data_IF_559692582759
#
_entry.id   IF_559692582759
#
_cell.length_a   1.000
_cell.length_b   1.000
_cell.length_c   1.000
_cell.angle_alpha   90.00
_cell.angle_beta   90.00
_cell.angle_gamma   90.00
#
_symmetry.space_group_name_H-M   'P 1'
#
loop_
_entity.id
_entity.type
_entity.pdbx_description
1 polymer ?
#
# COMPACT_ATOMS: atom_id res chain seq x y z
N UNK A 1 13.70 4.65 15.11
CA UNK A 1 13.14 4.39 14.35
C UNK A 1 13.43 5.22 12.41
N UNK A 2 13.47 4.00 11.33
CA UNK A 2 14.36 4.94 10.08
C UNK A 2 13.43 6.09 9.68
N UNK A 3 14.51 6.57 9.03
CA UNK A 3 13.83 7.98 8.57
C UNK A 3 12.71 7.72 7.53
N UNK A 4 12.62 6.76 6.52
CA UNK A 4 12.05 6.63 6.04
C UNK A 4 10.35 5.84 6.46
N UNK A 5 10.15 6.00 7.95
CA UNK A 5 8.46 5.19 8.72
C UNK A 5 8.48 7.32 8.80
N UNK A 6 9.37 8.05 9.08
CA UNK A 6 8.23 9.34 9.93
C UNK A 6 7.79 9.75 8.48
N UNK A 7 8.77 9.58 7.31
CA UNK A 7 8.72 10.20 6.25
C UNK A 7 7.34 9.84 5.00
N UNK A 8 6.96 8.96 5.35
CA UNK A 8 5.79 8.36 5.17
C UNK A 8 4.67 9.03 6.06
N UNK A 9 4.51 8.89 6.89
CA UNK A 9 3.66 9.43 8.21
C UNK A 9 3.54 10.72 8.09
N UNK A 10 4.86 11.62 7.76
CA UNK A 10 4.17 12.74 7.22
C UNK A 10 3.37 13.42 5.84
N UNK A 11 3.67 12.68 5.08
CA UNK A 11 3.24 12.90 3.82
C UNK A 11 1.61 13.10 3.93
N UNK A 12 1.02 11.36 5.16
CA UNK A 12 -0.24 11.16 5.90
C UNK A 12 -0.97 12.49 6.08
N UNK A 13 0.10 12.89 7.22
CA UNK A 13 -0.28 14.14 7.95
C UNK A 13 -0.62 15.55 6.79
N UNK A 14 0.31 15.77 6.12
CA UNK A 14 0.57 16.78 5.47
C UNK A 14 -1.39 16.83 4.73
N UNK A 15 -1.24 15.72 3.26
CA UNK A 15 -2.86 15.70 2.82
C UNK A 15 -3.92 15.51 3.67
N UNK A 16 -3.82 15.43 5.08
CA UNK A 16 -5.21 15.20 6.08
C UNK A 16 -5.09 16.57 6.41
N UNK A 17 -4.49 17.41 6.54
CA UNK A 17 -4.08 19.02 6.62
C UNK A 17 -4.50 19.84 6.21
N UNK A 18 -4.25 19.08 4.69
CA UNK A 18 -4.53 20.37 3.35
C UNK A 18 -6.11 20.02 3.22
N UNK A 19 -6.92 18.45 3.17
CA UNK A 19 -8.09 18.12 3.25
C UNK A 19 -9.07 18.87 3.71
N UNK A 20 -8.25 19.22 5.12
CA UNK A 20 -9.30 20.13 6.14
C UNK A 20 -9.01 21.65 6.07
N UNK A 21 -7.83 22.35 5.78
CA UNK A 21 -7.54 23.36 5.12
C UNK A 21 -7.01 23.38 4.02
N UNK A 22 -7.81 23.25 2.39
CA UNK A 22 -7.48 23.76 1.96
C UNK A 22 -6.72 24.57 1.47
N UNK A 23 -6.90 25.95 2.12
CA UNK A 23 -6.24 27.39 1.95
C UNK A 23 -4.72 27.62 2.30
N UNK A 24 -3.88 26.75 2.97
CA UNK A 24 -2.83 26.83 3.30
C UNK A 24 -1.86 26.59 1.64
N UNK A 25 -1.20 27.33 1.64
CA UNK A 25 -0.02 27.69 0.37
C UNK A 25 1.20 27.78 1.20
N UNK A 26 1.52 27.94 2.02
CA UNK A 26 3.03 27.81 2.74
C UNK A 26 3.35 27.44 3.91
N UNK A 27 4.64 26.87 3.87
CA UNK A 27 4.87 26.44 5.13
C UNK A 27 4.62 26.86 6.56
N UNK A 28 4.49 28.03 6.89
CA UNK A 28 4.62 28.82 8.07
C UNK A 28 2.61 28.03 8.12
N UNK A 29 2.06 28.37 7.38
CA UNK A 29 0.56 28.19 7.29
C UNK A 29 0.18 27.15 7.96
N UNK A 30 0.93 25.90 7.20
CA UNK A 30 0.72 24.35 7.70
C UNK A 30 1.47 24.47 9.21
N UNK A 31 2.53 25.23 9.52
CA UNK A 31 3.04 25.35 10.69
C UNK A 31 2.26 25.51 11.96
N UNK A 32 1.29 26.70 11.45
CA UNK A 32 0.28 27.48 12.51
C UNK A 32 -0.55 26.39 13.00
N UNK A 33 -1.67 25.79 11.38
CA UNK A 33 -2.82 24.94 11.65
C UNK A 33 -2.13 23.73 12.46
N UNK A 34 -1.29 23.06 12.67
CA UNK A 34 -0.54 21.67 13.06
C UNK A 34 -0.52 22.51 14.72
N UNK A 35 0.15 23.50 14.74
CA UNK A 35 -0.22 24.14 16.69
C UNK A 35 -1.72 24.36 17.10
N UNK A 36 -2.57 24.79 16.52
CA UNK A 36 -3.72 24.68 16.60
C UNK A 36 -4.33 23.24 16.70
N UNK A 37 -3.93 22.51 16.59
CA UNK A 37 -4.65 21.44 16.31
C UNK A 37 -4.27 20.79 17.14
N UNK A 38 -2.64 20.78 17.45
CA UNK A 38 -2.04 20.54 18.72
C UNK A 38 -2.57 20.42 20.12
N UNK A 39 -2.50 22.15 20.10
CA UNK A 39 -2.72 22.78 21.19
C UNK A 39 -4.91 22.42 21.60
N UNK A 40 -5.03 22.18 20.88
CA UNK A 40 -6.69 21.71 20.68
C UNK A 40 -7.64 23.22 20.82
N UNK A 41 -6.88 24.01 19.79
CA UNK A 41 -7.29 25.64 19.67
C UNK A 41 -8.38 25.54 18.32
N UNK A 42 -8.44 24.54 18.14
CA UNK A 42 -9.44 24.14 16.63
C UNK A 42 -10.54 24.01 16.88
N UNK A 43 -11.37 23.73 16.65
CA UNK A 43 -12.81 22.95 16.53
C UNK A 43 -12.43 21.22 16.43
N UNK A 44 -11.47 20.98 14.80
CA UNK A 44 -11.26 20.39 14.38
C UNK A 44 -10.41 19.19 15.20
N UNK A 45 -10.30 18.30 15.76
CA UNK A 45 -9.77 17.12 16.63
C UNK A 45 -8.83 16.24 15.73
N UNK A 46 -7.58 16.63 16.16
CA UNK A 46 -6.88 15.68 15.71
C UNK A 46 -6.30 14.45 16.27
N UNK A 47 -6.28 13.12 15.80
CA UNK A 47 -5.63 11.94 16.19
C UNK A 47 -4.39 11.36 15.68
N UNK A 48 -3.40 12.00 16.27
CA UNK A 48 -2.21 10.91 15.69
C UNK A 48 -0.90 11.08 16.88
N UNK A 49 0.03 10.51 16.68
CA UNK A 49 1.46 10.80 17.19
C UNK A 49 1.36 12.06 17.85
N UNK A 50 1.90 12.61 19.23
CA UNK A 50 2.20 14.21 19.02
C UNK A 50 3.72 14.17 18.59
N UNK A 51 4.77 12.97 18.75
CA UNK A 51 6.33 13.22 18.53
C UNK A 51 6.04 14.04 16.22
N UNK A 52 5.02 13.00 15.97
CA UNK A 52 4.93 13.40 14.63
C UNK A 52 4.31 15.18 13.79
N UNK A 53 3.84 15.30 14.96
CA UNK A 53 2.95 16.83 14.90
C UNK A 53 4.09 17.88 15.66
N UNK A 54 4.84 17.10 16.39
CA UNK A 54 5.90 18.43 16.74
C UNK A 54 7.02 18.09 16.00
N UNK A 55 7.28 17.48 15.50
CA UNK A 55 8.50 17.29 14.09
C UNK A 55 7.97 18.09 12.85
N UNK A 56 6.72 17.73 12.36
CA UNK A 56 6.80 18.41 10.98
C UNK A 56 6.31 19.85 11.30
N UNK A 57 5.63 20.47 13.03
CA UNK A 57 6.11 21.81 13.28
C UNK A 57 7.42 22.50 13.11
N UNK A 58 7.98 21.83 13.49
CA UNK A 58 9.57 22.32 13.55
C UNK A 58 10.27 22.19 12.34
N UNK A 59 9.35 21.45 11.02
CA UNK A 59 10.09 21.07 9.96
C UNK A 59 9.55 22.40 9.56
N UNK A 60 8.69 22.70 9.89
CA UNK A 60 7.99 24.06 8.31
C UNK A 60 8.67 25.44 9.61
N UNK A 61 9.01 25.28 10.49
CA UNK A 61 10.41 26.31 11.33
C UNK A 61 11.09 26.64 10.86
N UNK A 62 11.80 25.34 10.48
CA UNK A 62 13.56 25.34 10.10
C UNK A 62 13.59 25.21 8.79
N UNK A 63 14.66 25.58 8.23
CA UNK A 63 14.98 26.01 6.84
C UNK A 63 14.49 25.29 5.37
N UNK A 64 14.12 23.86 5.91
CA UNK A 64 13.59 22.93 4.90
C UNK A 64 12.29 23.80 4.36
N UNK A 65 12.14 24.87 4.45
CA UNK A 65 11.31 25.27 3.36
C UNK A 65 11.05 25.06 2.19
N UNK A 66 11.78 24.67 1.55
CA UNK A 66 11.88 24.14 0.05
C UNK A 66 11.35 22.60 0.06
N UNK A 67 11.38 22.32 1.13
CA UNK A 67 10.76 20.66 1.00
C UNK A 67 9.34 20.79 1.58
N UNK A 68 9.04 21.30 2.49
CA UNK A 68 7.93 21.32 2.79
C UNK A 68 6.99 22.01 1.80
N UNK A 69 7.28 23.36 1.72
CA UNK A 69 6.68 23.73 0.70
C UNK A 69 6.72 22.96 -0.91
N UNK A 70 7.53 21.63 -1.52
CA UNK A 70 7.44 21.61 -2.57
C UNK A 70 6.24 19.97 -1.93
N UNK A 71 6.30 19.58 -0.89
CA UNK A 71 5.22 18.48 -0.28
C UNK A 71 3.83 19.19 -0.19
N UNK A 72 3.58 20.99 0.37
CA UNK A 72 2.16 21.06 0.62
C UNK A 72 2.11 21.45 -1.40
N UNK A 73 2.85 21.72 -2.33
CA UNK A 73 2.29 21.97 -3.76
C UNK A 73 2.06 20.90 -3.85
N UNK A 74 2.98 19.76 -4.02
CA UNK A 74 3.06 18.10 -4.36
C UNK A 74 1.51 17.51 -3.87
N UNK A 75 0.93 18.02 -2.38
CA UNK A 75 0.06 17.10 -1.89
C UNK A 75 -1.00 18.07 -1.66
N UNK A 76 -1.90 19.13 -2.54
CA UNK A 76 -2.47 19.99 -2.12
C UNK A 76 -3.46 19.11 -3.40
N UNK A 77 -4.67 18.75 -2.13
CA UNK A 77 -5.86 17.98 -2.44
C UNK A 77 -6.52 19.10 -3.28
N UNK A 78 -7.20 18.60 -3.92
CA UNK A 78 -7.84 19.58 -4.83
C UNK A 78 -9.23 19.92 -3.74
N UNK A 79 -9.49 21.24 -3.58
CA UNK A 79 -10.75 21.43 -2.96
C UNK A 79 -12.03 21.36 -3.52
N UNK A 80 -12.32 19.84 -2.63
CA UNK A 80 -13.43 19.42 -3.32
C UNK A 80 -14.40 19.78 -2.66
N UNK A 81 -15.78 19.69 -2.95
CA UNK A 81 -16.59 19.68 -1.90
C UNK A 81 -16.95 18.31 -0.88
N UNK A 82 -15.43 17.40 -0.80
CA UNK A 82 -15.39 16.18 -0.79
C UNK A 82 -15.15 15.93 0.80
N UNK A 83 -14.59 17.01 1.03
CA UNK A 83 -14.07 17.07 2.88
C UNK A 83 -14.53 18.55 3.72
N UNK A 84 -15.80 18.68 3.66
CA UNK A 84 -16.29 20.13 4.07
C UNK A 84 -16.54 19.89 5.38
N UNK A 85 -16.16 20.51 6.34
CA UNK A 85 -16.81 20.70 8.13
C UNK A 85 -16.28 19.25 8.27
N UNK A 86 -14.94 19.23 8.28
CA UNK A 86 -14.44 17.79 9.42
C UNK A 86 -14.18 18.30 11.01
N UNK A 87 -14.74 17.20 11.76
CA UNK A 87 -14.48 17.20 12.70
C UNK A 87 -13.26 16.82 13.45
N UNK A 88 -12.88 15.38 12.81
CA UNK A 88 -12.19 14.59 13.26
C UNK A 88 -10.84 14.46 12.12
N UNK A 89 -10.07 14.30 12.36
CA UNK A 89 -8.93 13.65 11.53
C UNK A 89 -7.91 12.46 12.18
N UNK A 90 -8.22 11.19 12.18
CA UNK A 90 -7.07 10.14 12.16
C UNK A 90 -6.16 9.43 11.68
N UNK A 91 -5.17 9.97 12.15
CA UNK A 91 -3.92 9.10 11.04
C UNK A 91 -3.64 8.04 11.61
N UNK A 92 -4.10 6.59 11.14
CA UNK A 92 -4.04 5.33 11.26
C UNK A 92 -2.84 4.45 11.22
N UNK A 93 -1.98 4.93 10.21
CA UNK A 93 -1.31 4.59 10.09
C UNK A 93 -1.12 2.94 9.96
N UNK A 94 -0.24 2.61 10.32
CA UNK A 94 -0.21 0.63 10.05
C UNK A 94 -1.03 -0.06 10.74
N UNK A 95 -1.88 0.82 12.07
CA UNK A 95 -2.95 0.29 12.61
C UNK A 95 -4.12 1.03 13.15
N UNK A 96 -4.99 0.76 13.09
CA UNK A 96 -6.45 1.54 13.37
C UNK A 96 -6.79 0.95 14.55
N UNK A 97 -6.15 0.26 15.20
CA UNK A 97 -6.83 -1.03 16.88
C UNK A 97 -6.14 0.11 17.57
N UNK A 98 -5.84 1.26 17.64
CA UNK A 98 -5.36 1.99 18.57
C UNK A 98 -6.52 2.92 19.35
N UNK A 99 -7.50 3.28 17.95
CA UNK A 99 -8.33 4.14 17.91
C UNK A 99 -10.08 3.34 17.94
N UNK A 100 -10.75 3.43 19.09
CA UNK A 100 -11.63 2.45 19.01
C UNK A 100 -13.06 2.83 17.83
N UNK A 101 -12.99 3.86 17.52
CA UNK A 101 -14.31 4.31 16.54
C UNK A 101 -13.49 3.82 15.02
N UNK A 102 -12.35 3.88 15.32
CA UNK A 102 -12.10 3.08 13.69
C UNK A 102 -11.98 1.54 13.91
N UNK A 103 -11.61 1.04 15.30
CA UNK A 103 -12.21 -0.50 15.65
C UNK A 103 -13.54 -0.47 15.47
N UNK A 104 -14.68 0.24 15.90
CA UNK A 104 -16.19 0.32 15.70
C UNK A 104 -16.15 -0.25 14.10
N UNK A 105 -16.03 1.48 13.40
CA UNK A 105 -15.85 1.41 12.29
C UNK A 105 -15.80 0.58 11.19
N UNK A 106 -14.78 -0.51 11.65
CA UNK A 106 -14.49 -1.62 10.96
C UNK A 106 -14.55 -2.95 11.23
N UNK A 107 -15.36 -3.14 12.17
CA UNK A 107 -16.06 -4.14 12.97
C UNK A 107 -16.44 -5.21 11.71
N UNK A 108 -15.53 -6.29 11.44
CA UNK A 108 -16.43 -7.33 10.73
C UNK A 108 -15.35 -7.13 9.50
N UNK A 109 -14.37 -6.24 9.02
CA UNK A 109 -13.58 -5.90 7.91
C UNK A 109 -12.75 -6.20 7.97
N UNK A 110 -11.98 -7.48 6.89
CA UNK A 110 -10.21 -7.54 6.94
C UNK A 110 -9.64 -6.21 7.16
N UNK A 111 -8.60 -6.11 8.05
CA UNK A 111 -7.96 -5.02 8.26
C UNK A 111 -7.10 -4.98 6.89
N UNK A 112 -7.10 -5.59 6.11
CA UNK A 112 -6.14 -5.47 4.69
C UNK A 112 -7.21 -4.69 3.77
N UNK A 113 -8.69 -4.70 4.12
CA UNK A 113 -9.19 -3.79 2.91
C UNK A 113 -9.37 -2.64 3.84
N UNK A 114 -9.56 -2.04 4.88
CA UNK A 114 -9.24 -0.79 5.31
C UNK A 114 -7.95 -0.45 4.85
N UNK A 115 -8.09 0.25 3.58
CA UNK A 115 -7.03 0.71 2.93
C UNK A 115 -6.58 2.00 3.60
N UNK A 116 -7.18 2.87 4.37
CA UNK A 116 -7.36 3.96 4.20
C UNK A 116 -5.66 4.08 5.37
N UNK A 117 -5.16 5.64 5.44
CA UNK A 117 -4.38 5.76 5.90
C UNK A 117 -4.36 6.69 6.52
N UNK A 118 -4.59 7.88 6.46
CA UNK A 118 -6.12 8.91 6.93
C UNK A 118 -7.72 8.67 7.03
N UNK A 119 -8.22 8.75 8.15
CA UNK A 119 -9.73 9.20 8.45
C UNK A 119 -9.86 10.09 8.72
N UNK A 120 -11.23 10.60 7.87
CA UNK A 120 -11.66 11.88 8.37
C UNK A 120 -13.23 11.75 8.65
N UNK A 121 -13.72 12.53 10.09
CA UNK A 121 -15.28 12.42 10.70
C UNK A 121 -15.72 13.82 9.81
N UNK A 122 -16.61 13.83 9.16
CA UNK A 122 -17.41 14.94 8.98
C UNK A 122 -18.70 15.27 9.89
N UNK A 123 -18.86 17.07 10.17
CA UNK A 123 -19.80 17.28 11.22
C UNK A 123 -21.10 16.26 11.21
N UNK A 124 -21.87 15.70 10.15
CA UNK A 124 -22.60 15.06 9.81
C UNK A 124 -22.57 13.96 10.26
N UNK A 125 -21.77 13.16 11.18
CA UNK A 125 -21.05 11.89 11.13
C UNK A 125 -20.46 10.94 9.74
N UNK A 126 -20.26 11.05 9.20
CA UNK A 126 -20.39 10.64 8.51
C UNK A 126 -18.48 9.94 8.19
N UNK A 127 -18.08 8.68 8.19
CA UNK A 127 -16.31 8.91 7.91
C UNK A 127 -16.09 8.80 6.32
N UNK A 128 -14.46 9.23 6.14
CA UNK A 128 -14.14 9.17 4.69
C UNK A 128 -12.60 8.57 5.21
N UNK A 129 -12.39 7.41 4.45
CA UNK A 129 -10.74 7.25 3.78
C UNK A 129 -10.08 8.07 3.38
N UNK A 130 -8.92 8.02 3.62
CA UNK A 130 -7.96 8.71 2.35
C UNK A 130 -6.81 7.59 2.34
N UNK A 131 -6.36 6.67 1.14
CA UNK A 131 -5.22 6.02 0.60
C UNK A 131 -4.50 6.95 0.25
N UNK A 132 -3.04 7.13 0.96
CA UNK A 132 -1.99 8.17 0.37
C UNK A 132 -1.67 7.62 -0.30
N UNK A 133 -1.05 7.51 -1.87
CA UNK A 133 0.28 7.51 -2.78
C UNK A 133 1.23 8.10 -3.01
N UNK A 134 2.42 8.00 -2.92
CA UNK A 134 3.51 8.82 -3.11
C UNK A 134 3.48 8.97 -4.70
N UNK A 135 2.88 8.40 -5.64
CA UNK A 135 3.11 8.74 -7.17
C UNK A 135 1.92 7.55 -7.83
N UNK A 136 1.55 7.69 -9.17
CA UNK A 136 0.52 7.15 -10.16
C UNK A 136 1.10 5.64 -9.84
N UNK A 137 2.42 5.51 -10.18
CA UNK A 137 2.86 4.11 -10.11
C UNK A 137 3.04 3.56 -8.91
N UNK A 138 2.36 4.00 -7.64
CA UNK A 138 2.55 3.08 -6.05
C UNK A 138 1.75 1.91 -6.47
N UNK A 139 2.45 1.49 -5.68
CA UNK A 139 1.52 -0.28 -5.11
C UNK A 139 0.34 -0.34 -4.67
N UNK A 140 -0.66 -0.13 -5.22
CA UNK A 140 -2.54 -0.83 -4.81
C UNK A 140 -2.69 -1.41 -4.21
N UNK A 141 -1.77 -2.68 -3.61
CA UNK A 141 -1.85 -3.42 -3.12
C UNK A 141 -0.72 -4.50 -2.71
N UNK A 142 -0.30 -4.69 -1.66
CA UNK A 142 0.56 -5.90 -1.46
C UNK A 142 0.28 -6.84 -0.22
N UNK A 143 -0.12 -8.45 -1.01
CA UNK A 143 0.09 -9.14 -0.22
C UNK A 143 1.07 -10.23 -0.20
N UNK A 144 1.02 -11.17 0.80
CA UNK A 144 1.55 -12.44 0.72
C UNK A 144 0.76 -13.30 -0.13
N UNK A 145 1.75 -13.95 -1.13
CA UNK A 145 1.10 -14.94 -2.18
C UNK A 145 0.52 -15.94 -1.49
N UNK A 146 0.91 -16.59 -0.45
CA UNK A 146 0.69 -17.47 0.35
C UNK A 146 -0.63 -17.79 1.12
N UNK A 147 -0.94 -16.69 1.23
CA UNK A 147 -2.27 -16.23 1.95
C UNK A 147 -3.77 -16.30 0.71
N UNK A 148 -3.30 -16.97 -0.34
CA UNK A 148 -4.32 -17.12 -1.89
C UNK A 148 -4.77 -18.39 -1.56
N UNK A 149 -3.62 -19.15 -0.66
CA UNK A 149 -3.60 -20.93 -0.94
C UNK A 149 -4.04 -21.31 0.07
N UNK A 150 -4.52 -22.46 0.38
CA UNK A 150 -4.99 -23.74 1.50
C UNK A 150 -3.16 -24.02 2.19
N UNK A 151 -3.56 -24.10 3.31
CA UNK A 151 -2.33 -24.27 4.22
C UNK A 151 -1.55 -25.36 3.82
N UNK A 152 -2.14 -26.95 3.39
CA UNK A 152 -1.26 -27.90 2.23
C UNK A 152 -0.61 -26.82 1.61
N UNK A 153 -0.50 -26.33 0.43
CA UNK A 153 -0.06 -25.74 -0.75
C UNK A 153 0.89 -25.18 0.08
N UNK A 154 0.43 -23.87 1.21
CA UNK A 154 1.36 -22.88 1.29
C UNK A 154 2.86 -23.74 1.63
N UNK A 155 2.42 -25.05 2.92
CA UNK A 155 3.72 -26.02 3.44
C UNK A 155 4.61 -26.38 2.29
N UNK A 156 3.71 -26.93 1.45
CA UNK A 156 4.47 -27.39 -0.03
C UNK A 156 5.34 -26.71 -0.71
N UNK A 157 4.89 -25.35 -0.71
CA UNK A 157 5.64 -24.17 -1.30
C UNK A 157 7.35 -24.15 -0.49
N UNK A 158 6.86 -24.02 0.95
CA UNK A 158 8.13 -23.78 1.79
C UNK A 158 8.82 -24.37 1.81
N UNK A 159 8.28 -25.65 1.82
CA UNK A 159 9.23 -27.34 1.79
C UNK A 159 9.82 -27.18 0.57
N UNK A 160 9.51 -27.03 -0.76
CA UNK A 160 10.08 -27.05 -2.25
C UNK A 160 11.37 -25.61 -1.93
N UNK A 161 11.00 -24.43 -1.33
CA UNK A 161 12.03 -23.77 -1.46
C UNK A 161 13.22 -23.73 -0.50
N UNK A 162 12.91 -24.89 1.00
CA UNK A 162 13.92 -24.89 1.87
C UNK A 162 15.15 -26.34 1.04
N UNK A 163 14.41 -27.02 0.43
CA UNK A 163 15.08 -27.65 -0.08
C UNK A 163 15.70 -27.36 -1.95
N UNK A 164 15.19 -26.47 -2.39
CA UNK A 164 15.95 -25.68 -3.20
C UNK A 164 17.18 -24.91 -2.35
N UNK A 165 17.01 -24.33 -1.74
CA UNK A 165 18.25 -23.41 -0.69
C UNK A 165 19.50 -24.84 -0.04
N UNK A 166 18.98 -25.78 0.37
CA UNK A 166 20.09 -27.12 1.11
C UNK A 166 20.43 -27.92 -0.01
N UNK A 167 19.68 -28.04 -1.21
CA UNK A 167 20.84 -28.69 -2.40
C UNK A 167 21.62 -27.70 -3.12
N UNK A 168 21.71 -26.26 -3.08
CA UNK A 168 22.82 -25.43 -3.40
C UNK A 168 23.26 -24.71 -2.43
N UNK A 169 23.20 -25.52 -0.84
CA UNK A 169 24.12 -24.96 0.15
C UNK A 169 23.75 -23.48 1.01
N UNK A 170 22.72 -23.58 0.76
CA UNK A 170 22.15 -22.37 1.41
C UNK A 170 20.61 -22.91 2.44
N UNK A 171 21.29 -23.66 3.72
CA UNK A 171 20.21 -23.84 4.65
C UNK A 171 19.78 -23.18 5.18
N UNK A 172 20.16 -21.96 5.70
CA UNK A 172 20.25 -21.07 6.19
C UNK A 172 20.65 -19.86 5.41
N UNK A 173 19.51 -18.84 5.02
CA UNK A 173 19.74 -17.66 4.12
C UNK A 173 19.92 -16.38 5.49
N UNK A 174 21.12 -16.01 5.12
CA UNK A 174 21.49 -15.16 5.64
C UNK A 174 21.63 -14.23 4.48
N UNK A 175 21.86 -12.72 5.43
CA UNK A 175 21.99 -11.22 3.96
C UNK A 175 22.90 -11.61 3.21
N UNK A 176 24.32 -12.03 3.78
CA UNK A 176 25.50 -12.55 2.69
C UNK A 176 25.40 -13.26 1.82
N UNK A 177 24.22 -13.86 1.82
CA UNK A 177 23.90 -14.70 0.83
C UNK A 177 23.07 -14.79 -0.24
N UNK A 178 22.50 -13.39 -0.06
CA UNK A 178 21.36 -12.57 -0.37
C UNK A 178 21.63 -12.62 -2.13
N UNK A 179 22.51 -12.53 -2.95
CA UNK A 179 23.27 -12.32 -4.20
C UNK A 179 22.46 -13.55 -5.26
N UNK A 180 23.49 -15.32 -3.84
CA UNK A 180 23.01 -16.27 -4.85
C UNK A 180 22.16 -16.63 -4.93
N UNK A 181 21.26 -16.99 -3.46
CA UNK A 181 19.81 -16.83 -3.10
C UNK A 181 19.19 -16.09 -4.27
N UNK A 182 19.10 -14.88 -5.04
CA UNK A 182 18.65 -14.40 -6.10
C UNK A 182 19.26 -14.97 -7.33
N UNK A 183 20.49 -15.07 -7.55
CA UNK A 183 20.64 -15.50 -8.79
C UNK A 183 19.70 -17.32 -8.62
N UNK A 184 19.55 -17.78 -7.82
CA UNK A 184 18.69 -19.32 -7.73
C UNK A 184 17.71 -18.80 -8.08
N UNK A 185 16.95 -18.40 -7.33
CA UNK A 185 15.29 -17.39 -7.84
C UNK A 185 15.23 -17.05 -9.03
N UNK A 186 16.17 -16.18 -9.51
CA UNK A 186 16.22 -15.77 -10.68
C UNK A 186 15.74 -16.48 -12.28
N UNK A 187 16.35 -18.12 -12.00
CA UNK A 187 15.99 -18.79 -13.09
C UNK A 187 14.42 -19.06 -12.66
N UNK A 188 13.57 -18.52 -13.36
CA UNK A 188 12.00 -18.97 -13.59
C UNK A 188 11.64 -20.52 -13.92
N UNK A 189 12.77 -21.09 -14.24
CA UNK A 189 12.64 -22.97 -14.24
C UNK A 189 12.75 -23.57 -12.79
N UNK A 190 13.02 -22.70 -12.19
CA UNK A 190 13.48 -23.32 -10.26
C UNK A 190 12.08 -23.71 -10.10
N UNK A 191 12.17 -25.03 -9.18
CA UNK A 191 11.42 -26.33 -8.77
C UNK A 191 9.94 -25.08 -7.72
N UNK A 192 10.58 -24.04 -7.02
CA UNK A 192 9.65 -23.08 -6.21
C UNK A 192 8.75 -22.44 -7.23
N UNK A 193 9.45 -21.40 -8.21
CA UNK A 193 8.54 -20.90 -8.83
C UNK A 193 7.39 -21.34 -10.05
N UNK A 194 8.47 -23.16 -10.31
CA UNK A 194 7.42 -23.98 -11.35
C UNK A 194 6.11 -24.28 -10.14
N UNK A 195 6.28 -24.58 -9.46
CA UNK A 195 4.92 -25.16 -8.10
C UNK A 195 4.23 -23.98 -7.91
N UNK A 196 4.48 -22.61 -7.86
CA UNK A 196 4.01 -21.56 -7.34
C UNK A 196 2.98 -21.24 -8.57
N UNK A 197 3.53 -21.17 -9.91
CA UNK A 197 2.53 -20.95 -11.15
C UNK A 197 1.45 -21.91 -11.32
N UNK A 198 1.88 -23.57 -11.16
CA UNK A 198 1.19 -24.25 -11.31
C UNK A 198 -0.13 -24.36 -10.11
N UNK A 199 0.05 -23.53 -8.78
CA UNK A 199 -0.72 -23.52 -7.84
C UNK A 199 -1.36 -22.19 -7.95
N UNK A 200 -1.12 -21.18 -8.59
CA UNK A 200 -1.73 -19.64 -9.48
C UNK A 200 -2.73 -20.60 -10.18
N UNK A 201 -2.85 -21.54 -11.34
CA UNK A 201 -3.23 -22.10 -12.41
C UNK A 201 -4.38 -22.22 -12.11
N UNK A 202 -3.93 -23.48 -10.61
CA UNK A 202 -5.01 -24.09 -10.33
C UNK A 202 -6.13 -23.51 -9.20
N UNK A 203 -5.69 -22.38 -8.52
CA UNK A 203 -6.46 -21.94 -7.40
C UNK A 203 -6.87 -20.34 -8.18
N UNK A 204 -6.86 -20.11 -9.46
CA UNK A 204 -6.86 -19.20 -10.31
C UNK A 204 -8.43 -18.36 -9.38
N UNK A 205 -9.56 -19.27 -9.49
CA UNK A 205 -11.09 -19.17 -9.38
C UNK A 205 -11.32 -18.65 -7.78
N UNK A 206 -10.37 -19.07 -6.82
CA UNK A 206 -10.14 -18.64 -5.42
C UNK A 206 -9.29 -17.80 -5.31
N UNK A 207 -8.56 -17.23 -6.21
CA UNK A 207 -7.68 -16.32 -6.12
C UNK A 207 -8.62 -14.53 -6.86
N UNK A 208 -9.09 -14.77 -7.65
CA UNK A 208 -9.55 -13.44 -8.71
C UNK A 208 -10.54 -12.60 -7.99
N UNK A 209 -11.73 -13.22 -7.25
CA UNK A 209 -12.14 -13.37 -6.01
C UNK A 209 -11.85 -12.23 -4.98
N UNK A 210 -11.03 -12.95 -3.78
CA UNK A 210 -10.38 -12.08 -3.31
C UNK A 210 -9.59 -10.71 -3.89
N UNK A 211 -9.10 -10.66 -5.28
CA UNK A 211 -8.18 -9.56 -5.94
C UNK A 211 -9.30 -8.22 -6.21
N UNK A 212 -10.38 -8.84 -6.78
CA UNK A 212 -11.64 -8.32 -6.74
C UNK A 212 -11.83 -7.39 -5.35
N UNK A 213 -12.20 -8.15 -4.54
CA UNK A 213 -12.81 -7.63 -3.31
C UNK A 213 -11.26 -6.75 -2.83
N UNK A 214 -10.37 -6.71 -2.71
CA UNK A 214 -9.49 -5.79 -2.78
C UNK A 214 -9.10 -4.61 -3.37
N UNK A 215 -9.74 -4.61 -4.53
CA UNK A 215 -9.76 -3.53 -5.07
C UNK A 215 -10.74 -2.38 -5.41
N UNK A 216 -11.81 -3.19 -5.30
CA UNK A 216 -12.90 -2.71 -5.19
C UNK A 216 -14.08 -3.13 -3.73
N UNK A 217 -13.53 -3.19 -2.70
CA UNK A 217 -13.98 -2.83 -1.71
C UNK A 217 -15.43 -2.48 -0.65
N UNK A 218 -16.17 -3.22 0.24
CA UNK A 218 -17.21 -2.96 0.41
C UNK A 218 -16.61 -2.64 1.93
N UNK A 219 -16.82 -1.07 1.74
CA UNK A 219 -16.55 -0.37 3.35
C UNK A 219 -17.44 0.32 3.59
N UNK A 220 -18.44 0.39 5.37
CA UNK A 220 -18.88 1.60 5.46
C UNK A 220 -18.50 2.82 5.81
N UNK A 221 -17.38 3.38 4.81
CA UNK A 221 -17.18 4.52 4.18
C UNK A 221 -17.06 4.73 2.93
N UNK A 222 -16.70 5.94 3.06
CA UNK A 222 -16.17 6.38 1.56
C UNK A 222 -14.75 6.07 1.40
N UNK A 223 -14.00 5.31 0.83
CA UNK A 223 -12.64 5.33 0.27
C UNK A 223 -12.21 6.21 -1.10
N UNK A 224 -11.31 7.01 -0.40
CA UNK A 224 -10.84 7.78 -1.71
C UNK A 224 -8.83 7.69 -1.75
N UNK A 225 -8.52 7.59 -2.98
CA UNK A 225 -6.97 7.37 -3.31
C UNK A 225 -6.20 8.71 -3.68
N UNK A 226 -5.65 9.09 -2.55
CA UNK A 226 -4.57 10.68 -3.38
C UNK A 226 -2.92 10.05 -4.15
N UNK A 227 -3.08 10.40 -5.21
CA UNK A 227 -2.42 10.08 -5.47
C UNK A 227 -0.76 11.32 -5.81
N UNK A 228 -1.09 12.33 -5.39
CA UNK A 228 0.03 13.58 -5.39
C UNK A 228 -0.50 14.56 -6.29
N UNK A 229 -1.63 14.32 -7.36
CA UNK A 229 -2.29 15.39 -7.85
C UNK A 229 -3.76 15.16 -7.88
N UNK A 230 -4.45 14.05 -7.42
CA UNK A 230 -5.70 13.31 -8.27
C UNK A 230 -5.73 12.82 -6.60
N UNK A 231 -7.21 13.48 -6.47
CA UNK A 231 -8.13 12.45 -5.51
C UNK A 231 -9.74 11.91 -5.76
N UNK A 232 -9.41 10.46 -5.87
CA UNK A 232 -10.55 9.36 -6.79
C UNK A 232 -10.87 8.58 -5.79
N UNK A 233 -12.58 7.94 -5.47
CA UNK A 233 -13.16 7.77 -4.77
C UNK A 233 -12.97 6.24 -5.63
N UNK A 234 -12.99 5.36 -5.23
CA UNK A 234 -12.32 4.00 -5.05
C UNK A 234 -14.05 3.55 -4.56
N UNK A 235 -14.77 3.01 -5.77
CA UNK A 235 -16.15 2.45 -5.52
C UNK A 235 -16.11 1.15 -5.95
N UNK A 236 -17.10 0.39 -4.89
CA UNK A 236 -17.06 -1.10 -4.65
C UNK A 236 -18.28 -1.33 -6.49
N UNK A 237 -17.52 -2.25 -6.77
CA UNK A 237 -18.02 -2.82 -7.91
C UNK A 237 -17.87 -4.42 -8.34
N UNK A 238 -19.19 -4.87 -8.49
CA UNK A 238 -19.56 -5.83 -9.41
C UNK A 238 -18.33 -6.99 -10.04
N UNK A 239 -17.20 -7.54 -10.05
CA UNK A 239 -16.90 -7.97 -11.04
C UNK A 239 -17.38 -9.65 -11.31
N UNK A 240 -17.82 -9.42 -12.91
CA UNK A 240 -17.62 -11.16 -13.35
C UNK A 240 -16.04 -12.04 -13.32
N UNK A 241 -16.16 -12.57 -12.26
CA UNK A 241 -14.69 -13.16 -12.36
C UNK A 241 -13.92 -14.10 -13.63
N UNK A 242 -15.27 -14.66 -13.83
CA UNK A 242 -14.62 -15.52 -15.52
C UNK A 242 -14.32 -14.65 -16.52
N UNK A 243 -14.45 -12.86 -16.44
CA UNK A 243 -14.15 -12.04 -17.25
C UNK A 243 -12.88 -11.44 -17.34
N UNK A 244 -11.92 -12.25 -15.71
CA UNK A 244 -11.13 -11.65 -15.51
C UNK A 244 -10.01 -12.37 -16.14
N UNK A 245 -9.25 -11.85 -17.22
CA UNK A 245 -7.74 -12.30 -17.53
C UNK A 245 -6.96 -11.76 -16.69
N UNK A 246 -5.79 -13.19 -16.30
CA UNK A 246 -4.74 -13.18 -14.84
C UNK A 246 -3.74 -14.06 -16.24
N UNK A 247 -2.42 -13.52 -16.65
CA UNK A 247 -1.96 -14.77 -17.97
C UNK A 247 -0.06 -14.30 -17.31
N UNK A 248 0.63 -15.14 -17.22
CA UNK A 248 2.06 -14.66 -17.59
C UNK A 248 2.42 -13.61 -17.84
N UNK A 249 2.73 -12.70 -18.02
CA UNK A 249 3.08 -11.82 -19.07
C UNK A 249 4.85 -11.53 -19.44
N UNK A 250 5.15 -11.84 -20.06
CA UNK A 250 6.74 -11.75 -20.73
C UNK A 250 6.92 -10.55 -20.87
N UNK A 251 6.53 -9.36 -21.84
CA UNK A 251 7.38 -8.65 -21.87
C UNK A 251 7.59 -7.47 -20.53
N UNK A 252 6.91 -7.76 -19.59
CA UNK A 252 6.96 -7.29 -17.82
C UNK A 252 8.65 -7.25 -17.63
N UNK A 253 9.00 -8.65 -17.91
CA UNK A 253 10.39 -8.92 -17.70
C UNK A 253 11.79 -8.59 -18.59
N UNK A 254 11.33 -7.77 -19.17
CA UNK A 254 11.94 -6.53 -20.64
C UNK A 254 12.33 -5.02 -19.65
N UNK A 255 13.44 -4.64 -19.36
CA UNK A 255 13.55 -3.08 -19.02
C UNK A 255 13.01 -1.92 -19.76
N UNK A 256 13.05 -0.91 -19.48
CA UNK A 256 12.46 0.17 -20.02
C UNK A 256 13.80 0.67 -21.72
N UNK A 257 14.47 -0.47 -21.85
CA UNK A 257 15.55 0.12 -23.00
C UNK A 257 14.83 -1.67 -23.81
N UNK A 258 14.55 -2.30 -23.59
CA UNK A 258 14.19 -3.48 -23.96
C UNK A 258 14.94 -4.70 -23.91
N UNK A 259 16.35 -4.53 -23.18
CA UNK A 259 16.91 -5.72 -22.74
C UNK A 259 15.98 -6.30 -21.78
N UNK A 260 16.42 -7.80 -21.58
CA UNK A 260 16.06 -8.23 -20.16
C UNK A 260 16.48 -8.27 -19.10
N UNK A 261 15.29 -7.92 -18.62
CA UNK A 261 15.33 -7.15 -17.04
C UNK A 261 16.66 -7.64 -16.37
N UNK A 262 17.13 -7.19 -15.04
CA UNK A 262 18.38 -7.92 -14.43
C UNK A 262 17.23 -9.18 -13.92
N UNK A 263 18.18 -10.28 -13.86
CA UNK A 263 17.62 -11.16 -12.86
C UNK A 263 17.02 -11.09 -11.91
N UNK A 264 15.96 -11.00 -11.66
CA UNK A 264 15.36 -11.03 -10.51
C UNK A 264 14.61 -11.97 -10.02
N UNK A 265 14.72 -12.08 -9.00
CA UNK A 265 13.85 -13.16 -8.11
C UNK A 265 12.09 -13.08 -8.52
N UNK A 266 11.48 -12.36 -9.62
CA UNK A 266 10.21 -12.39 -9.96
C UNK A 266 9.41 -13.23 -10.63
N UNK A 267 7.90 -13.11 -10.75
CA UNK A 267 7.46 -13.67 -11.86
C UNK A 267 6.12 -12.40 -12.16
N UNK A 268 6.11 -12.59 -13.51
CA UNK A 268 5.19 -11.25 -13.34
C UNK A 268 3.64 -11.54 -14.19
N UNK A 269 2.78 -11.35 -13.72
CA UNK A 269 1.19 -11.58 -14.58
C UNK A 269 0.95 -10.03 -15.04
N UNK A 270 -0.11 -9.97 -16.01
CA UNK A 270 -0.61 -9.44 -16.53
C UNK A 270 -2.33 -10.06 -15.93
N UNK A 271 -2.73 -8.37 -15.55
CA UNK A 271 -4.23 -8.67 -14.89
C UNK A 271 -5.48 -7.71 -15.20
N UNK A 272 -5.91 -7.85 -16.27
CA UNK A 272 -7.06 -7.43 -16.92
C UNK A 272 -8.42 -7.74 -15.78
N UNK A 273 -9.17 -6.09 -15.35
CA UNK A 273 -10.25 -6.13 -14.84
C UNK A 273 -11.29 -5.29 -14.95
N UNK A 274 -12.18 -5.13 -15.73
CA UNK A 274 -13.28 -4.13 -16.21
C UNK A 274 -12.22 -3.41 -17.57
N UNK A 275 -12.13 -2.14 -16.90
CA UNK A 275 -11.97 -1.50 -17.87
C UNK A 275 -10.16 -0.79 -17.51
N UNK A 276 -9.66 -1.87 -16.59
CA UNK A 276 -8.54 -1.36 -16.07
C UNK A 276 -7.00 -2.65 -16.37
N UNK A 277 -6.41 -2.04 -16.60
CA UNK A 277 -5.19 -3.44 -17.08
C UNK A 277 -3.79 -2.90 -15.57
N UNK A 278 -3.84 -4.34 -15.28
CA UNK A 278 -2.91 -4.23 -13.92
C UNK A 278 -1.51 -5.12 -14.49
N UNK A 279 -0.15 -4.46 -14.00
CA UNK A 279 1.00 -5.76 -13.35
C UNK A 279 1.02 -6.04 -12.15
N UNK A 280 0.70 -7.23 -11.89
CA UNK A 280 1.15 -8.27 -11.14
C UNK A 280 2.72 -8.63 -10.56
N UNK A 281 2.91 -7.71 -10.06
CA UNK A 281 4.49 -8.51 -9.39
C UNK A 281 4.36 -9.43 -8.21
N UNK A 282 4.97 -10.82 -8.54
CA UNK A 282 5.14 -11.69 -7.23
C UNK A 282 6.94 -11.83 -7.06
N UNK A 283 7.35 -11.43 -5.95
CA UNK A 283 8.62 -11.35 -5.61
C UNK A 283 8.77 -11.23 -3.89
N UNK A 284 10.20 -11.43 -3.50
CA UNK A 284 10.45 -11.59 -2.55
C UNK A 284 10.71 -10.43 -1.92
N UNK A 285 10.33 -9.50 -1.21
CA UNK A 285 10.57 -8.22 -0.95
C UNK A 285 11.83 -8.48 0.59
N UNK A 286 13.05 -8.22 -0.14
CA UNK A 286 13.97 -8.47 1.16
C UNK A 286 14.86 -10.14 1.55
N UNK A 287 14.45 -10.67 2.38
CA UNK A 287 15.08 -11.69 2.80
C UNK A 287 14.21 -13.00 2.63
N UNK A 288 14.53 -14.01 1.99
CA UNK A 288 13.40 -14.98 1.57
C UNK A 288 13.69 -16.12 2.53
N UNK A 289 14.23 -16.53 3.56
CA UNK A 289 14.17 -17.47 4.49
C UNK A 289 12.65 -17.80 5.35
N UNK A 290 13.04 -19.17 5.74
CA UNK A 290 12.13 -19.66 6.71
C UNK A 290 11.16 -19.81 6.00
N UNK A 291 9.42 -19.11 6.71
CA UNK A 291 8.15 -19.53 5.95
C UNK A 291 7.74 -18.42 5.41
N UNK A 292 8.93 -17.37 5.06
CA UNK A 292 8.70 -16.53 3.87
C UNK A 292 7.76 -16.43 2.97
N UNK A 293 7.04 -15.61 2.51
CA UNK A 293 6.06 -15.68 1.23
C UNK A 293 6.88 -14.50 0.21
N UNK A 294 6.98 -14.66 -0.98
CA UNK A 294 6.81 -13.85 -2.07
C UNK A 294 5.40 -12.88 -1.73
N UNK A 295 5.92 -11.51 -2.41
CA UNK A 295 4.94 -10.58 -1.86
C UNK A 295 3.85 -10.53 -2.95
N UNK A 296 2.78 -10.55 -3.72
CA UNK A 296 1.76 -10.01 -4.45
C UNK A 296 2.02 -8.89 -4.86
N UNK A 297 2.06 -7.89 -5.34
CA UNK A 297 2.14 -6.50 -6.00
C UNK A 297 0.76 -5.99 -6.91
N UNK A 298 0.13 -5.33 -7.04
CA UNK A 298 -0.46 -4.69 -7.90
C UNK A 298 -0.18 -3.32 -8.49
N UNK A 299 0.24 -3.32 -9.62
CA UNK A 299 0.30 -1.74 -10.19
C UNK A 299 -0.35 -1.19 -11.67
N UNK A 300 -1.25 -0.41 -11.43
CA UNK A 300 -2.10 -0.01 -12.45
C UNK A 300 -1.34 0.55 -13.50
N UNK A 301 -1.54 -0.24 -15.04
CA UNK A 301 -0.87 0.26 -15.67
C UNK A 301 -1.61 1.33 -17.26
#
# INVERSE_FOLDING_TARGET
MSRKSVECNGVELIVAVLAESPSIQTPVQLADRLEQLKNKTSPTIIQCDDSILQQYINDCKRFNGKTMQQHITNYAVPSSETFVQIEQIVLAGKSFAKYPELVELNRGIDRKLAKADVFVKLTDGAWKGISVKQSADATKSNWSVHKFFPKEDERELNEIKLRLFTDNGFPEHKDENRPLVNKLLSDRTNPYFTNMRQKLTTHKSSILPKICEYLYPTLPYELYEYNGNTLTKIEHKEVDVASIAFDEHEPFYMNKAGTKARKAAKMFYKLDILDKSYRVEIRFKGNCHGNTSPQFQLHEI
#
